data_IF_518311864983
#
_entry.id   IF_518311864983
#
_cell.length_a   1.000
_cell.length_b   1.000
_cell.length_c   1.000
_cell.angle_alpha   90.00
_cell.angle_beta   90.00
_cell.angle_gamma   90.00
#
_symmetry.space_group_name_H-M   'P 1'
#
loop_
_entity.id
_entity.type
_entity.pdbx_description
1 polymer ?
#
# COMPACT_ATOMS: atom_id res chain seq x y z
N UNK A 1 11.19 -12.71 -10.76
CA UNK A 1 10.18 -11.64 -11.47
C UNK A 1 9.41 -11.41 -10.21
N UNK A 2 9.50 -10.08 -9.79
CA UNK A 2 8.66 -9.76 -8.62
C UNK A 2 7.48 -10.05 -8.64
N UNK A 3 7.07 -10.28 -7.19
CA UNK A 3 5.96 -10.26 -6.80
C UNK A 3 5.30 -9.37 -5.43
N UNK A 4 4.29 -9.49 -5.35
CA UNK A 4 3.42 -9.32 -4.50
C UNK A 4 3.20 -10.03 -2.99
N UNK A 5 3.78 -9.96 -1.72
CA UNK A 5 4.16 -10.82 -1.12
C UNK A 5 3.13 -10.82 -0.10
N UNK A 6 3.13 -9.46 0.61
CA UNK A 6 1.47 -9.23 1.62
C UNK A 6 1.18 -7.62 1.34
N UNK A 7 -0.13 -7.29 2.01
CA UNK A 7 -0.89 -6.15 1.49
C UNK A 7 -1.80 -6.69 2.56
N UNK A 8 -2.15 -5.42 3.47
CA UNK A 8 -2.89 -4.74 4.10
C UNK A 8 -3.13 -3.35 4.31
N UNK A 9 -4.12 -3.11 4.83
CA UNK A 9 -5.13 -1.73 5.16
C UNK A 9 -5.03 -1.42 6.50
N UNK A 10 -4.60 -0.44 7.00
CA UNK A 10 -4.34 0.18 8.28
C UNK A 10 -5.13 1.57 8.79
N UNK A 11 -5.02 2.10 9.80
CA UNK A 11 -5.55 3.64 9.75
C UNK A 11 -4.60 4.28 10.26
N UNK A 12 -2.90 3.45 10.97
CA UNK A 12 -1.33 4.46 10.15
C UNK A 12 -0.72 3.43 10.05
N UNK A 13 0.92 3.91 10.01
CA UNK A 13 1.87 2.63 9.45
C UNK A 13 2.70 3.83 10.05
N UNK A 14 4.14 2.91 10.47
CA UNK A 14 5.11 3.74 11.46
C UNK A 14 6.07 3.20 10.70
N UNK A 15 7.23 3.68 10.10
CA UNK A 15 8.52 2.97 9.75
C UNK A 15 9.29 2.69 11.23
N UNK A 16 9.70 1.72 11.37
CA UNK A 16 11.04 1.88 12.35
C UNK A 16 12.31 0.60 11.92
N UNK A 17 12.98 1.82 12.45
CA UNK A 17 15.01 1.12 11.89
C UNK A 17 15.47 0.21 12.65
N UNK A 18 15.99 -0.61 12.16
CA UNK A 18 16.30 -2.24 12.74
C UNK A 18 17.55 -1.71 13.46
N UNK A 19 18.09 -2.56 14.31
CA UNK A 19 19.44 -2.20 15.55
C UNK A 19 20.59 -1.24 14.42
N UNK A 20 21.39 -0.79 14.52
CA UNK A 20 22.29 0.47 13.91
C UNK A 20 21.92 0.46 12.90
N UNK A 21 20.40 0.69 12.41
CA UNK A 21 20.24 1.44 11.27
C UNK A 21 19.80 0.42 9.63
N UNK A 22 20.58 -0.78 10.06
CA UNK A 22 20.32 -1.95 9.40
C UNK A 22 18.73 -2.11 9.30
N UNK A 23 18.11 -2.33 8.04
CA UNK A 23 17.17 -2.97 7.73
C UNK A 23 16.08 -2.22 8.08
N UNK A 24 14.55 -1.88 8.08
CA UNK A 24 13.43 -1.19 8.19
C UNK A 24 12.80 -2.55 8.78
N UNK A 25 11.18 -2.47 9.57
CA UNK A 25 10.51 -2.87 9.70
C UNK A 25 9.23 -1.79 9.33
N UNK A 26 7.70 -2.15 9.49
CA UNK A 26 6.84 -1.39 9.30
C UNK A 26 6.02 -2.05 10.32
N UNK A 27 5.48 -1.30 11.51
CA UNK A 27 4.40 -1.18 12.57
C UNK A 27 3.25 -1.20 11.86
N UNK A 28 2.08 -1.70 11.48
CA UNK A 28 0.57 -1.47 10.96
C UNK A 28 -0.06 -0.64 12.52
N UNK A 29 -0.70 0.29 12.75
CA UNK A 29 -1.71 0.44 13.91
C UNK A 29 -3.44 0.36 13.10
N UNK A 30 -3.92 -0.22 14.21
CA UNK A 30 -5.04 -0.42 13.36
C UNK A 30 -5.47 -1.35 12.28
N UNK A 31 -5.13 -2.83 12.34
CA UNK A 31 -5.48 -3.31 10.50
C UNK A 31 -6.64 -3.11 10.39
N UNK A 32 -7.27 -2.94 8.73
CA UNK A 32 -8.36 -2.92 8.60
C UNK A 32 -8.80 -3.73 7.42
N UNK A 33 -10.56 -4.05 7.76
CA UNK A 33 -10.59 -5.02 7.02
C UNK A 33 -12.09 -4.62 5.92
N UNK A 34 -12.20 -3.18 6.83
CA UNK A 34 -13.09 -2.47 6.02
C UNK A 34 -12.94 -0.92 6.51
N UNK A 35 -13.05 -0.12 5.47
CA UNK A 35 -13.09 1.34 5.51
C UNK A 35 -14.41 1.60 5.89
N UNK A 36 -14.42 2.66 6.98
CA UNK A 36 -15.75 3.19 7.45
C UNK A 36 -16.00 4.71 8.00
N UNK A 37 -15.91 5.47 6.88
CA UNK A 37 -16.37 6.80 7.05
C UNK A 37 -17.46 6.90 8.02
N UNK A 38 -17.48 8.06 8.63
CA UNK A 38 -17.85 8.66 9.53
C UNK A 38 -19.55 8.92 9.58
N UNK A 39 -19.32 9.59 7.78
CA UNK A 39 -20.69 10.07 6.64
C UNK A 39 -20.44 9.08 5.37
N UNK A 40 -21.75 9.28 4.89
CA UNK A 40 -21.11 8.92 2.91
C UNK A 40 -22.49 9.77 2.90
N UNK A 41 -21.72 10.80 1.83
CA UNK A 41 -20.43 10.98 1.06
C UNK A 41 -19.38 11.63 2.45
N UNK A 42 -18.11 11.20 2.50
CA UNK A 42 -17.62 12.14 3.73
C UNK A 42 -15.53 11.50 3.18
N UNK A 43 -14.98 12.23 4.06
CA UNK A 43 -13.39 11.80 4.31
C UNK A 43 -13.28 10.74 5.27
N UNK A 44 -12.11 9.93 4.66
CA UNK A 44 -11.77 8.97 5.61
C UNK A 44 -10.00 8.80 5.35
N UNK A 45 -9.03 8.97 6.20
CA UNK A 45 -7.82 8.67 6.29
C UNK A 45 -7.43 6.94 6.42
N UNK A 46 -6.05 6.30 5.79
CA UNK A 46 -5.68 5.27 5.89
C UNK A 46 -4.43 4.91 5.46
N UNK A 47 -4.20 3.54 5.63
CA UNK A 47 -2.82 3.64 5.06
C UNK A 47 -2.83 2.11 4.62
N UNK A 48 -1.81 2.22 3.33
CA UNK A 48 -1.28 0.20 3.10
C UNK A 48 0.13 0.38 3.96
N UNK A 49 0.15 -0.87 3.90
CA UNK A 49 1.68 -1.55 3.61
C UNK A 49 1.28 -3.16 2.65
N UNK A 50 2.75 -2.91 1.90
CA UNK A 50 2.85 -4.13 0.93
C UNK A 50 4.30 -4.04 1.18
N UNK A 51 4.41 -5.77 0.55
CA UNK A 51 6.45 -5.74 0.32
C UNK A 51 5.87 -6.43 -1.24
N UNK A 52 7.57 -5.91 -1.71
CA UNK A 52 7.67 -7.02 -3.34
C UNK A 52 8.84 -7.13 -2.96
N UNK A 53 8.75 -8.63 -3.24
CA UNK A 53 10.17 -10.12 -3.16
C UNK A 53 10.35 -9.74 -4.65
N UNK A 54 11.88 -10.30 -4.77
CA UNK A 54 12.49 -10.85 -6.10
C UNK A 54 12.53 -9.64 -7.39
N UNK A 55 12.94 -8.44 -6.31
CA UNK A 55 13.34 -7.28 -7.29
C UNK A 55 14.50 -7.35 -7.72
N UNK A 56 15.19 -6.41 -8.40
CA UNK A 56 16.32 -6.26 -8.57
C UNK A 56 17.39 -5.25 -7.82
N UNK A 57 18.13 -5.83 -6.79
CA UNK A 57 18.44 -4.32 -5.83
C UNK A 57 19.67 -3.42 -6.90
N UNK A 58 20.02 -3.51 -7.60
CA UNK A 58 20.94 -2.89 -8.31
C UNK A 58 20.40 -1.59 -8.97
N UNK A 59 19.06 -2.16 -9.39
CA UNK A 59 18.49 -1.14 -10.53
C UNK A 59 17.46 -0.02 -9.61
N UNK A 60 17.42 0.89 -10.60
CA UNK A 60 15.74 2.04 -9.88
C UNK A 60 14.81 1.10 -9.94
N UNK A 61 13.57 1.14 -9.53
CA UNK A 61 12.59 0.28 -9.52
C UNK A 61 11.36 1.82 -9.84
N UNK A 62 10.48 1.44 -9.76
CA UNK A 62 9.03 2.19 -10.39
C UNK A 62 8.01 1.28 -9.45
N UNK A 63 6.97 1.67 -8.77
CA UNK A 63 6.07 1.22 -7.81
C UNK A 63 4.77 2.91 -8.46
N UNK A 64 3.88 2.42 -8.82
CA UNK A 64 2.60 3.04 -8.55
C UNK A 64 1.58 1.80 -8.19
N UNK A 65 0.75 3.55 -7.17
CA UNK A 65 -0.33 2.41 -6.53
C UNK A 65 -1.69 3.49 -7.13
N UNK A 66 -2.76 2.69 -7.71
CA UNK A 66 -3.89 3.62 -8.22
C UNK A 66 -5.22 2.74 -7.39
N UNK A 67 -5.72 3.44 -6.69
CA UNK A 67 -7.23 3.02 -5.93
C UNK A 67 -8.44 3.24 -6.42
N UNK A 68 -9.12 2.23 -7.06
CA UNK A 68 -10.27 2.82 -7.57
C UNK A 68 -11.63 1.97 -6.63
N UNK A 69 -12.85 2.93 -7.13
CA UNK A 69 -14.30 2.63 -6.64
C UNK A 69 -14.88 1.68 -6.84
N UNK A 70 -16.24 1.55 -6.46
CA UNK A 70 -16.86 0.32 -7.17
C UNK A 70 -17.55 0.56 -8.41
N UNK A 71 -17.10 1.38 -8.97
CA UNK A 71 -17.77 1.56 -10.40
C UNK A 71 -16.55 1.81 -11.22
N UNK A 72 -15.30 1.85 -11.36
CA UNK A 72 -14.12 1.63 -11.93
C UNK A 72 -13.24 3.42 -11.59
N UNK A 73 -14.02 4.28 -11.25
CA UNK A 73 -13.64 5.07 -11.05
C UNK A 73 -12.30 5.71 -10.10
N UNK A 74 -11.21 6.06 -10.73
CA UNK A 74 -9.74 6.15 -10.03
C UNK A 74 -10.07 7.24 -9.17
N UNK A 75 -10.33 7.00 -7.67
CA UNK A 75 -9.76 8.05 -6.33
C UNK A 75 -8.36 8.39 -6.64
N UNK A 76 -7.23 7.54 -6.52
CA UNK A 76 -6.04 8.37 -6.24
C UNK A 76 -5.02 7.21 -6.92
N UNK A 77 -4.36 8.12 -7.71
CA UNK A 77 -3.32 7.42 -8.83
C UNK A 77 -1.93 8.17 -8.39
N UNK A 78 -0.82 7.50 -7.90
CA UNK A 78 0.28 7.90 -7.17
C UNK A 78 1.08 8.33 -8.33
N UNK A 79 0.97 7.73 -9.33
CA UNK A 79 1.66 8.26 -10.69
C UNK A 79 3.38 6.81 -10.45
N UNK A 80 3.70 6.86 -11.16
CA UNK A 80 5.44 6.48 -10.71
C UNK A 80 6.15 6.63 -10.08
N UNK A 81 6.39 6.16 -8.56
CA UNK A 81 7.21 6.36 -7.72
C UNK A 81 8.81 6.23 -8.23
N UNK A 82 10.02 6.20 -8.35
CA UNK A 82 11.08 5.84 -8.09
C UNK A 82 11.23 5.18 -7.16
N UNK A 83 11.99 4.23 -7.27
CA UNK A 83 12.57 3.50 -5.82
C UNK A 83 14.31 3.25 -6.24
N UNK A 84 15.02 4.21 -5.33
CA UNK A 84 16.59 3.49 -5.85
C UNK A 84 17.01 1.90 -5.24
N UNK A 85 17.99 2.11 -6.25
CA UNK A 85 18.86 0.84 -5.33
C UNK A 85 19.03 0.56 -3.97
N UNK A 86 18.62 -0.69 -3.63
CA UNK A 86 18.31 -1.04 -2.41
C UNK A 86 20.10 -1.71 -1.82
N UNK A 87 20.60 -1.00 -1.15
CA UNK A 87 21.87 -2.16 -0.74
C UNK A 87 21.66 -3.56 0.12
N UNK A 88 22.41 -4.31 -0.69
CA UNK A 88 22.15 -5.47 -0.05
C UNK A 88 22.63 -5.96 1.27
N UNK A 89 22.64 -6.68 2.01
CA UNK A 89 23.12 -6.56 3.50
C UNK A 89 24.01 -8.20 3.47
N UNK A 90 25.23 -7.59 3.69
CA UNK A 90 26.09 -8.72 3.22
C UNK A 90 26.00 -10.03 4.39
N UNK A 91 25.09 -9.19 5.64
CA UNK A 91 25.50 -10.68 6.78
C UNK A 91 24.12 -11.16 6.84
N UNK A 92 22.88 -11.37 5.53
CA UNK A 92 21.77 -11.90 5.48
C UNK A 92 22.43 -12.83 4.27
N UNK A 93 22.88 -12.85 3.34
CA UNK A 93 23.01 -13.38 2.11
C UNK A 93 21.90 -14.28 1.84
N UNK A 94 20.75 -13.08 1.32
CA UNK A 94 19.42 -14.03 0.84
C UNK A 94 19.23 -14.20 -0.56
N UNK A 95 18.48 -15.52 -0.48
CA UNK A 95 18.42 -15.69 -2.07
C UNK A 95 17.34 -14.79 -2.41
N UNK A 96 17.87 -14.71 -4.11
CA UNK A 96 17.45 -13.47 -4.73
C UNK A 96 15.77 -13.25 -4.69
N UNK A 97 15.24 -14.74 -4.76
CA UNK A 97 13.50 -13.83 -4.62
C UNK A 97 13.36 -13.57 -3.30
N UNK A 98 13.52 -13.63 -2.42
CA UNK A 98 13.30 -12.73 -1.24
C UNK A 98 13.81 -11.50 -0.95
N UNK A 99 15.07 -10.99 -1.99
CA UNK A 99 15.45 -9.50 -1.98
C UNK A 99 14.19 -8.62 -2.34
N UNK A 100 13.69 -7.58 -1.61
CA UNK A 100 12.85 -6.81 -2.10
C UNK A 100 12.95 -5.42 -1.10
N UNK A 101 11.70 -5.07 -0.94
CA UNK A 101 10.59 -3.47 -0.19
C UNK A 101 9.82 -4.40 0.95
N UNK A 102 10.00 -3.21 1.81
CA UNK A 102 8.58 -3.05 2.80
C UNK A 102 8.07 -1.86 2.15
N UNK A 103 7.04 -1.43 1.99
CA UNK A 103 6.53 0.13 2.23
C UNK A 103 5.43 -0.09 2.24
N UNK A 104 5.42 1.17 2.45
CA UNK A 104 4.31 1.37 3.20
C UNK A 104 3.50 3.34 2.67
N UNK A 105 2.26 3.51 2.32
CA UNK A 105 1.58 4.48 1.83
C UNK A 105 0.47 5.46 2.99
N UNK A 106 0.43 6.68 2.64
CA UNK A 106 -0.67 7.27 3.42
C UNK A 106 -1.41 7.98 2.55
N UNK A 107 -2.91 7.23 2.46
CA UNK A 107 -3.83 8.56 1.97
C UNK A 107 -4.71 9.10 2.76
N UNK A 108 -4.89 10.40 2.83
CA UNK A 108 -5.02 11.34 3.38
C UNK A 108 -6.54 12.07 3.11
N UNK A 109 -7.37 11.85 4.05
CA UNK A 109 -8.63 13.01 3.28
C UNK A 109 -9.21 12.65 2.19
N UNK A 110 -9.31 11.39 1.64
CA UNK A 110 -9.93 10.68 0.47
C UNK A 110 -11.15 10.34 0.88
N UNK A 111 -12.06 11.47 -0.50
CA UNK A 111 -12.88 11.32 -0.46
C UNK A 111 -14.17 10.39 -1.13
N UNK A 112 -14.89 9.60 -0.17
CA UNK A 112 -15.82 8.93 -0.48
C UNK A 112 -16.89 8.71 -0.95
N UNK A 113 -17.13 8.55 -1.88
CA UNK A 113 -18.58 8.90 -2.46
C UNK A 113 -20.02 8.00 -2.08
N UNK A 114 -19.58 6.98 -2.39
CA UNK A 114 -20.85 5.70 -1.93
C UNK A 114 -20.22 4.03 -1.13
N UNK A 115 -21.26 4.05 -0.83
CA UNK A 115 -20.48 2.12 -0.38
C UNK A 115 -20.41 1.12 -1.27
N UNK A 116 -19.36 0.35 -0.90
CA UNK A 116 -19.12 -0.81 -2.06
C UNK A 116 -17.54 -0.83 -1.91
N UNK A 117 -17.71 -1.96 -3.00
CA UNK A 117 -16.16 -2.70 -2.87
C UNK A 117 -15.14 -1.39 -4.03
N UNK A 118 -14.31 -1.41 -3.06
CA UNK A 118 -12.66 -0.50 -3.68
C UNK A 118 -11.76 -1.42 -3.49
N UNK A 119 -10.86 -1.14 -4.69
CA UNK A 119 -9.42 -2.07 -4.92
C UNK A 119 -8.30 -1.31 -4.70
N UNK A 120 -6.97 -1.51 -4.32
CA UNK A 120 -5.85 -0.61 -4.57
C UNK A 120 -5.23 -2.14 -5.65
N UNK A 121 -4.49 -1.21 -6.85
CA UNK A 121 -3.76 -2.02 -7.54
C UNK A 121 -2.46 -1.51 -7.54
N UNK A 122 -1.51 -2.71 -7.54
CA UNK A 122 -0.28 -2.19 -7.14
C UNK A 122 0.72 -2.39 -8.24
N UNK A 123 1.17 -1.92 -9.17
CA UNK A 123 2.06 -1.70 -10.19
C UNK A 123 3.63 -1.33 -10.34
N UNK A 124 4.71 -2.70 -10.26
CA UNK A 124 6.41 -2.15 -10.70
C UNK A 124 6.69 -2.97 -11.64
N UNK A 125 7.24 -1.94 -12.13
CA UNK A 125 7.65 -1.48 -13.84
C UNK A 125 6.78 -1.37 -13.95
N UNK A 126 6.03 -0.76 -14.55
CA UNK A 126 4.51 -0.43 -15.26
C UNK A 126 3.55 -2.27 -15.14
N UNK A 127 4.19 -2.84 -14.53
CA UNK A 127 3.41 -4.40 -14.65
C UNK A 127 2.70 -4.54 -13.02
N UNK A 128 0.83 -5.16 -13.42
CA UNK A 128 0.65 -5.10 -12.49
C UNK A 128 0.66 -6.25 -11.50
N UNK A 129 1.37 -6.17 -10.09
CA UNK A 129 1.58 -7.32 -9.41
C UNK A 129 0.12 -7.85 -8.53
N UNK A 130 -0.43 -6.81 -8.37
CA UNK A 130 -1.48 -7.68 -7.43
C UNK A 130 -2.78 -6.48 -7.25
N UNK A 131 -4.03 -6.93 -7.18
CA UNK A 131 -4.83 -6.09 -6.58
C UNK A 131 -5.53 -6.17 -5.02
N UNK A 132 -5.77 -5.54 -4.00
CA UNK A 132 -6.22 -5.89 -3.12
C UNK A 132 -7.79 -5.12 -2.95
N UNK A 133 -8.92 -5.95 -2.93
CA UNK A 133 -10.09 -5.26 -2.36
C UNK A 133 -10.09 -4.72 -0.53
N UNK A 134 -11.31 -4.05 -1.13
CA UNK A 134 -11.64 -4.27 0.49
C UNK A 134 -13.15 -2.88 0.49
N UNK A 135 -13.86 -3.37 1.34
CA UNK A 135 -15.54 -3.01 1.27
C UNK A 135 -15.55 -1.60 2.35
N UNK A 136 -16.06 -0.72 1.77
CA UNK A 136 -16.21 0.70 2.01
C UNK A 136 -17.91 0.73 2.50
N UNK A 137 -18.05 1.35 4.04
CA UNK A 137 -19.56 1.25 4.29
C UNK A 137 -19.40 2.89 5.63
N UNK A 138 -20.21 3.60 4.99
CA UNK A 138 -20.04 4.57 5.70
C UNK A 138 -21.21 4.47 7.19
N UNK A 139 -20.66 5.15 8.18
CA UNK A 139 -21.48 4.74 9.41
C UNK A 139 -22.78 5.50 9.29
N UNK A 140 -22.52 6.23 9.08
CA UNK A 140 -24.38 7.43 8.98
C UNK A 140 -24.26 7.91 7.50
N UNK A 141 -25.33 8.19 6.97
CA UNK A 141 -26.08 8.84 5.94
C UNK A 141 -26.19 10.45 5.96
N UNK A 142 -25.45 10.98 4.84
CA UNK A 142 -25.75 12.15 5.21
C UNK A 142 -27.02 13.32 5.20
N UNK A 143 -27.89 13.76 6.24
CA UNK A 143 -28.81 14.22 6.25
C UNK A 143 -30.03 13.10 7.26
N UNK A 144 -29.71 12.37 7.36
CA UNK A 144 -30.07 11.35 8.72
C UNK A 144 -29.69 11.86 9.94
#
# INVERSE_FOLDING_TARGET
MARLANFLYCLNAERQQGPQGKGASINAMGVLTVLTPEFMPGLFSFSIIFSILDIDPHSDSQIKVVFTDNTGKVITDTGNITIPPVPADPDLCLPSKYVGYNLSMDFRNVVFENDGEYKTDIYFNKELLGTAPIFVKGRRQNGR
#
